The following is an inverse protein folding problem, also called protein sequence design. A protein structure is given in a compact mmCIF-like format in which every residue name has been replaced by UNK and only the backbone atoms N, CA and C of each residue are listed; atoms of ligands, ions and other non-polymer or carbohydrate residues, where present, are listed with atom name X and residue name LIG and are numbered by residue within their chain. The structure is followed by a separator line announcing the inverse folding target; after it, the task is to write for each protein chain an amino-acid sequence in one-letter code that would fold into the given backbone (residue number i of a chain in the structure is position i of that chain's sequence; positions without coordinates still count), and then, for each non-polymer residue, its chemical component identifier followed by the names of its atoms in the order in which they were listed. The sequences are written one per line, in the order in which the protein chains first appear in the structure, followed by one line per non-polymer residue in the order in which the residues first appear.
data_IF_407583192845
#
_entry.id   IF_407583192845
#
_cell.length_a   1.000
_cell.length_b   1.000
_cell.length_c   1.000
_cell.angle_alpha   90.00
_cell.angle_beta   90.00
_cell.angle_gamma   90.00
#
_symmetry.space_group_name_H-M   'P 1'
#
loop_
_entity.id
_entity.type
_entity.pdbx_description
1 polymer ?
#
# COMPACT_ATOMS: atom_id res chain seq x y z
N UNK A 1 9.57 3.95 -1.73
CA UNK A 1 8.38 3.52 -2.13
C UNK A 1 7.41 4.89 -2.54
N UNK A 2 7.51 6.09 -1.91
CA UNK A 2 6.73 6.94 -2.66
C UNK A 2 6.70 6.89 -3.94
N UNK A 3 8.39 7.15 -4.52
CA UNK A 3 8.66 6.90 -6.09
C UNK A 3 7.83 5.68 -6.58
N UNK A 4 7.47 4.47 -5.80
CA UNK A 4 6.90 3.17 -6.69
C UNK A 4 5.48 3.41 -6.43
N UNK A 5 5.40 4.41 -5.54
CA UNK A 5 3.70 4.54 -5.55
C UNK A 5 3.34 5.55 -6.90
N UNK A 6 4.34 6.81 -7.01
CA UNK A 6 4.13 7.32 -8.11
C UNK A 6 3.89 6.70 -9.68
N UNK A 7 4.91 5.25 -9.63
CA UNK A 7 5.08 5.15 -11.31
C UNK A 7 3.56 4.45 -11.08
N UNK A 8 2.88 4.22 -9.98
CA UNK A 8 1.42 3.72 -10.62
C UNK A 8 0.60 4.63 -10.97
N UNK A 9 0.83 6.01 -11.43
CA UNK A 9 0.21 7.04 -12.10
C UNK A 9 0.18 7.01 -13.83
N UNK A 10 1.34 7.16 -14.44
CA UNK A 10 1.16 6.50 -15.28
C UNK A 10 0.61 4.89 -15.90
N UNK A 11 0.86 3.98 -14.90
CA UNK A 11 0.16 2.88 -15.00
C UNK A 11 -0.99 2.60 -15.19
N UNK A 12 -2.12 3.32 -14.39
CA UNK A 12 -3.82 4.04 -13.70
C UNK A 12 -4.02 4.72 -15.29
N UNK A 13 -3.07 5.66 -15.75
CA UNK A 13 -3.53 6.00 -16.94
C UNK A 13 -3.74 5.41 -18.11
N UNK A 14 -2.63 4.64 -18.40
CA UNK A 14 -2.63 3.76 -19.30
C UNK A 14 -3.67 2.77 -19.22
N UNK A 15 -3.87 2.05 -17.84
CA UNK A 15 -5.32 0.84 -18.00
C UNK A 15 -6.93 1.54 -18.14
N UNK A 16 -6.71 3.05 -17.40
CA UNK A 16 -7.91 3.75 -17.93
C UNK A 16 -7.86 3.54 -19.67
N UNK A 17 -6.92 3.81 -20.36
CA UNK A 17 -6.91 4.09 -21.99
C UNK A 17 -7.17 2.35 -22.27
N UNK A 18 -6.89 1.90 -21.78
CA UNK A 18 -7.13 -0.36 -22.02
C UNK A 18 -8.47 -0.35 -21.69
N UNK A 19 -9.32 0.23 -21.00
CA UNK A 19 -10.41 0.02 -20.83
C UNK A 19 -11.22 0.51 -21.83
N UNK A 20 -11.25 2.08 -22.30
CA UNK A 20 -12.01 2.36 -23.42
C UNK A 20 -11.90 1.90 -24.41
N UNK A 21 -10.79 0.96 -24.66
CA UNK A 21 -10.14 -0.26 -25.72
C UNK A 21 -10.95 -1.46 -25.00
N UNK A 22 -12.00 -1.79 -24.36
CA UNK A 22 -12.50 -3.09 -23.90
C UNK A 22 -11.55 -3.92 -23.57
N UNK A 23 -10.18 -3.22 -23.80
CA UNK A 23 -9.32 -4.91 -23.06
C UNK A 23 -9.08 -5.27 -21.52
N UNK A 24 -9.59 -4.24 -20.51
CA UNK A 24 -9.17 -4.36 -18.85
C UNK A 24 -10.73 -4.06 -18.70
N UNK A 25 -11.47 -4.12 -17.63
CA UNK A 25 -12.56 -3.15 -17.32
C UNK A 25 -12.31 -2.28 -16.29
N UNK A 26 -13.19 -1.38 -16.68
CA UNK A 26 -13.14 -0.26 -15.78
C UNK A 26 -12.58 -0.25 -14.19
N UNK A 27 -13.47 -1.26 -13.91
CA UNK A 27 -13.11 -1.26 -12.28
C UNK A 27 -11.83 -1.92 -12.09
N UNK A 28 -11.51 -2.23 -12.96
CA UNK A 28 -9.39 -3.04 -12.42
C UNK A 28 -8.44 -1.75 -13.18
N UNK A 29 -9.08 -1.30 -13.92
CA UNK A 29 -8.16 0.42 -13.75
C UNK A 29 -8.23 0.90 -13.00
N UNK A 30 -9.11 1.52 -12.25
CA UNK A 30 -9.29 2.02 -11.20
C UNK A 30 -9.13 1.75 -9.92
N UNK A 31 -8.56 0.00 -9.71
CA UNK A 31 -8.00 -0.13 -8.87
C UNK A 31 -6.45 -0.20 -9.12
N UNK A 32 -6.04 -0.28 -10.21
CA UNK A 32 -4.42 0.19 -10.49
C UNK A 32 -4.24 1.85 -10.07
N UNK A 33 -5.18 2.63 -10.03
CA UNK A 33 -5.09 4.04 -9.54
C UNK A 33 -5.48 3.77 -8.03
N UNK A 34 -6.34 3.30 -7.32
CA UNK A 34 -6.33 3.17 -5.94
C UNK A 34 -5.84 2.52 -5.20
N UNK A 35 -5.91 1.38 -5.43
CA UNK A 35 -4.93 0.82 -4.60
C UNK A 35 -3.79 1.25 -5.06
N UNK A 36 -2.75 1.20 -6.41
CA UNK A 36 -1.77 0.98 -6.66
C UNK A 36 -1.21 2.53 -6.39
N UNK A 37 -1.85 3.75 -6.27
CA UNK A 37 -1.22 5.18 -6.11
C UNK A 37 -1.70 5.44 -4.54
N UNK A 38 -3.21 5.29 -4.49
CA UNK A 38 -3.37 6.03 -3.30
C UNK A 38 -3.22 5.31 -1.99
N UNK A 39 -3.36 3.94 -2.28
CA UNK A 39 -3.30 3.51 -1.09
C UNK A 39 -1.47 2.77 -0.93
N UNK A 40 -1.34 2.48 -1.47
CA UNK A 40 0.70 2.71 -1.49
C UNK A 40 0.90 4.07 -0.91
N UNK A 41 0.68 5.17 -1.42
CA UNK A 41 1.20 6.54 -0.58
C UNK A 41 0.70 6.75 0.62
N UNK A 42 -0.52 6.39 0.56
CA UNK A 42 -1.28 6.71 1.98
C UNK A 42 0.00 5.57 3.12
N UNK A 43 -0.01 4.09 2.98
CA UNK A 43 0.87 3.67 3.76
C UNK A 43 2.37 4.04 3.88
N UNK A 44 2.97 4.89 2.64
CA UNK A 44 4.42 5.33 2.94
C UNK A 44 3.96 6.45 3.72
N UNK A 45 3.18 7.36 3.75
CA UNK A 45 3.00 8.54 4.59
C UNK A 45 3.06 7.54 6.04
N UNK A 46 1.87 6.88 6.05
CA UNK A 46 1.69 6.52 7.93
C UNK A 46 3.19 5.83 8.33
N UNK A 47 3.40 5.07 7.69
CA UNK A 47 4.65 4.04 7.99
C UNK A 47 5.95 5.18 8.38
N UNK A 48 6.23 6.60 7.62
CA UNK A 48 7.01 7.24 7.90
C UNK A 48 6.88 8.59 9.11
N UNK A 49 5.16 8.52 8.73
CA UNK A 49 4.82 9.36 9.98
C UNK A 49 5.03 9.05 11.42
N UNK A 50 4.57 7.79 11.37
CA UNK A 50 4.19 7.06 12.58
C UNK A 50 5.85 6.90 13.17
N UNK A 51 6.90 6.73 12.79
CA UNK A 51 8.45 6.80 13.06
C UNK A 51 8.53 8.11 13.35
N UNK A 52 8.70 9.02 12.41
CA UNK A 52 8.75 10.39 12.59
C UNK A 52 8.70 10.79 13.76
N UNK A 53 6.99 10.54 14.94
CA UNK A 53 6.31 10.96 15.31
C UNK A 53 6.31 10.63 16.84
N UNK A 54 7.03 9.53 16.54
CA UNK A 54 7.21 8.41 17.96
C UNK A 54 8.75 8.36 17.61
N UNK A 55 9.81 9.17 17.12
CA UNK A 55 11.34 9.80 17.72
C UNK A 55 11.84 8.05 16.92
N UNK A 56 11.30 7.27 15.84
CA UNK A 56 12.08 6.17 15.75
C UNK A 56 13.04 6.18 14.38
N UNK A 57 14.21 5.64 14.28
CA UNK A 57 14.70 5.66 13.00
C UNK A 57 13.32 5.54 11.43
N UNK A 58 14.22 6.37 10.82
CA UNK A 58 13.34 6.37 9.74
C UNK A 58 13.83 5.18 8.48
N UNK A 59 13.89 4.16 8.91
CA UNK A 59 14.71 2.79 8.33
C UNK A 59 13.25 2.03 7.99
N UNK A 60 12.72 1.26 6.99
CA UNK A 60 12.03 0.66 6.43
C UNK A 60 12.64 -0.94 7.24
N UNK A 61 11.52 -1.60 8.12
CA UNK A 61 12.35 -3.03 7.93
C UNK A 61 11.77 -4.32 7.37
N UNK A 62 12.32 -5.61 7.40
CA UNK A 62 11.50 -6.74 6.65
C UNK A 62 9.79 -6.29 6.41
N UNK A 63 9.15 -6.40 7.65
CA UNK A 63 7.72 -6.35 7.75
C UNK A 63 7.16 -5.18 7.18
N UNK A 64 7.77 -3.79 7.37
CA UNK A 64 7.46 -2.89 6.71
C UNK A 64 7.93 -2.87 4.74
N UNK A 65 8.59 -3.70 4.12
CA UNK A 65 9.29 -3.79 3.14
C UNK A 65 7.79 -4.78 2.52
N UNK A 66 7.77 -5.83 3.25
CA UNK A 66 6.68 -7.31 2.96
C UNK A 66 5.25 -6.26 2.49
N UNK A 67 5.15 -5.42 3.84
CA UNK A 67 3.62 -4.64 3.89
C UNK A 67 3.58 -4.29 2.40
N UNK A 68 4.54 -3.14 2.12
CA UNK A 68 4.51 -2.55 0.53
C UNK A 68 4.59 -3.70 -0.56
N UNK A 69 5.69 -4.49 -0.36
CA UNK A 69 5.37 -5.26 -1.76
C UNK A 69 4.34 -6.48 -1.96
N UNK A 70 3.61 -7.05 -1.26
CA UNK A 70 2.14 -7.41 -0.47
C UNK A 70 1.03 -6.28 -1.02
N UNK A 71 1.00 -5.06 -1.12
CA UNK A 71 0.26 -3.86 -1.70
C UNK A 71 0.53 -3.56 -3.07
N UNK A 72 1.41 -3.53 -3.44
CA UNK A 72 1.82 -3.62 -4.75
C UNK A 72 1.23 -4.63 -5.77
N UNK A 73 1.55 -6.01 -5.25
CA UNK A 73 1.24 -7.28 -5.99
C UNK A 73 -0.36 -7.61 -5.68
N UNK A 74 -1.41 -6.52 -4.61
CA UNK A 74 -2.42 -6.62 -4.35
C UNK A 74 -2.85 -5.68 -5.80
N UNK A 75 -2.34 -4.52 -6.02
CA UNK A 75 -2.36 -3.54 -7.40
C UNK A 75 -2.34 -4.19 -8.71
N UNK A 76 -1.39 -5.08 -8.83
CA UNK A 76 -1.55 -5.81 -10.18
C UNK A 76 -2.29 -7.08 -10.34
N UNK A 77 -2.54 -7.60 -9.14
CA UNK A 77 -3.23 -9.13 -9.45
C UNK A 77 -4.57 -8.53 -9.38
N UNK A 78 -5.29 -7.10 -9.36
CA UNK A 78 -6.82 -7.35 -9.28
C UNK A 78 -6.91 -7.12 -11.18
N UNK A 79 -5.95 -6.29 -12.50
CA UNK A 79 -6.58 -6.08 -13.23
C UNK A 79 -5.69 -7.27 -14.14
N UNK A 80 -4.65 -8.51 -13.21
CA UNK A 80 -4.78 -9.62 -13.67
C UNK A 80 -5.59 -10.65 -13.43
N UNK A 81 -6.65 -10.79 -12.66
CA UNK A 81 -7.54 -11.47 -12.15
C UNK A 81 -8.24 -11.44 -13.54
N UNK A 82 -8.60 -10.10 -14.04
CA UNK A 82 -9.40 -10.01 -15.07
C UNK A 82 -9.40 -10.61 -16.38
N UNK A 83 -8.14 -10.26 -16.81
CA UNK A 83 -7.28 -10.32 -17.72
C UNK A 83 -7.35 -12.14 -17.84
N UNK A 84 -6.90 -12.82 -16.87
CA UNK A 84 -6.99 -14.51 -16.78
C UNK A 84 -8.29 -15.38 -16.87
N UNK A 85 -9.48 -14.36 -15.87
CA UNK A 85 -10.75 -14.74 -15.33
C UNK A 85 -10.73 -15.95 -14.31
N UNK A 86 -9.29 -16.05 -14.17
CA UNK A 86 -9.48 -16.97 -12.64
C UNK A 86 -9.28 -16.30 -11.45
N UNK A 87 -10.87 -17.19 -10.59
CA UNK A 87 -11.32 -16.93 -9.32
C UNK A 87 -10.21 -16.42 -8.55
N UNK A 88 -9.28 -17.58 -8.28
CA UNK A 88 -8.01 -17.08 -7.43
C UNK A 88 -7.22 -16.28 -7.37
N UNK A 89 -7.11 -15.74 -8.25
CA UNK A 89 -6.34 -14.57 -8.68
C UNK A 89 -7.19 -13.54 -7.67
N UNK A 90 -8.13 -13.41 -8.16
CA UNK A 90 -8.86 -12.12 -7.50
C UNK A 90 -8.81 -12.42 -5.89
N UNK A 91 -8.98 -13.77 -5.37
CA UNK A 91 -8.66 -13.84 -4.02
C UNK A 91 -7.36 -13.72 -3.56
N UNK A 92 -6.26 -14.35 -4.29
CA UNK A 92 -5.28 -13.52 -4.11
C UNK A 92 -5.25 -12.12 -3.58
N UNK A 93 -5.64 -11.45 -4.68
CA UNK A 93 -5.44 -10.21 -4.68
C UNK A 93 -6.10 -9.47 -3.37
N UNK A 94 -7.52 -9.95 -2.59
CA UNK A 94 -7.85 -9.61 -1.48
C UNK A 94 -6.74 -9.80 -0.25
N UNK A 95 -6.32 -11.28 -0.26
CA UNK A 95 -5.44 -11.76 0.38
C UNK A 95 -4.32 -11.08 0.91
N UNK A 96 -3.55 -10.20 0.02
CA UNK A 96 -2.61 -9.73 -0.40
C UNK A 96 -2.77 -8.24 -0.28
N UNK A 97 -3.88 -7.56 0.10
CA UNK A 97 -4.40 -6.23 0.52
C UNK A 97 -4.58 -6.73 2.10
N UNK A 98 -5.08 -7.75 2.82
CA UNK A 98 -4.83 -7.85 4.11
C UNK A 98 -3.81 -8.26 4.57
N UNK A 99 -2.46 -8.89 4.31
CA UNK A 99 -1.39 -9.17 4.16
C UNK A 99 -0.60 -7.68 4.59
N UNK A 100 -0.99 -6.71 3.34
CA UNK A 100 0.08 -5.32 3.66
C UNK A 100 -0.29 -4.46 4.70
N UNK A 101 -2.05 -4.51 5.10
CA UNK A 101 -2.48 -3.90 6.26
C UNK A 101 -2.21 -4.37 7.40
N UNK A 102 -2.44 -5.93 7.50
CA UNK A 102 -1.84 -6.81 8.56
C UNK A 102 -0.79 -6.36 9.53
N UNK A 103 0.15 -6.79 8.24
CA UNK A 103 1.94 -6.51 8.43
C UNK A 103 1.99 -5.24 9.03
N UNK A 104 1.28 -3.82 9.02
CA UNK A 104 1.48 -2.51 8.90
C UNK A 104 1.02 -2.69 10.19
N UNK A 105 -0.10 -3.21 10.57
CA UNK A 105 -1.48 -2.92 12.39
C UNK A 105 0.01 -3.43 13.09
N UNK A 106 0.57 -4.97 12.54
CA UNK A 106 1.35 -6.02 13.72
C UNK A 106 2.58 -5.03 14.31
N UNK A 107 3.50 -3.60 12.80
CA UNK A 107 4.40 -3.43 13.28
C UNK A 107 4.24 -2.06 13.88
N UNK A 108 3.36 -1.50 13.29
CA UNK A 108 3.25 -0.03 13.57
C UNK A 108 1.99 0.51 15.18
N UNK A 109 0.60 -0.44 14.83
CA UNK A 109 0.15 -0.50 15.77
C UNK A 109 0.42 -0.49 17.05
N UNK A 110 1.68 -1.26 17.93
CA UNK A 110 1.87 -1.10 18.79
C UNK A 110 2.83 0.25 18.77
N UNK A 111 3.13 0.59 18.12
CA UNK A 111 3.86 2.25 18.45
C UNK A 111 3.03 3.10 18.64
N UNK A 112 1.70 2.95 18.26
CA UNK A 112 1.07 3.92 18.37
C UNK A 112 0.27 3.72 19.94
N UNK A 113 -0.15 2.82 20.06
CA UNK A 113 -1.12 2.35 21.32
C UNK A 113 -0.38 1.94 22.81
N UNK A 114 0.99 1.53 22.61
CA UNK A 114 1.70 0.59 23.87
C UNK A 114 2.81 2.19 24.61
N UNK A 115 3.07 2.55 23.57
CA UNK A 115 4.49 3.81 23.52
C UNK A 115 3.78 5.08 24.05
N UNK A 116 4.07 5.18 25.30
CA UNK A 116 3.12 6.96 25.74
C UNK A 116 4.61 7.49 25.42
N UNK A 117 4.78 8.74 24.89
CA UNK A 117 5.99 9.63 24.54
C UNK A 117 5.98 10.40 25.74
N UNK A 118 7.27 10.06 26.09
CA UNK A 118 7.85 11.00 27.91
C UNK A 118 7.66 12.61 27.38
N UNK A 119 6.83 13.17 27.71
CA UNK A 119 6.45 14.66 27.94
C UNK A 119 8.67 15.19 27.72
N UNK A 120 8.78 16.32 27.06
CA UNK A 120 9.66 16.64 26.87
C UNK A 120 9.97 17.52 28.47
N UNK A 121 11.29 16.88 29.00
CA UNK A 121 11.27 17.61 30.43
C UNK A 121 11.85 19.07 29.80
N UNK A 122 11.10 19.84 30.19
CA UNK A 122 11.72 21.14 29.95
C UNK A 122 12.66 21.57 30.71
N UNK A 123 13.85 21.40 29.52
CA UNK A 123 15.26 21.88 30.65
C UNK A 123 15.23 23.53 30.44
N UNK A 124 15.05 23.65 31.65
CA UNK A 124 15.23 25.28 32.14
C UNK A 124 16.58 25.61 32.25
#
# INVERSE_FOLDING_TARGET
MLHLAYAFMPLGLIAIALATLGVIQPVSALHVLTVGVIATMMLAVMTRATRGHTGRPLTATRLTVASYLSLFAAALARPLADLTGWPHVMEASGALWILAFGLFILEYGPMLILVRRKPRGDSA
#
